data_IF_321431543636
#
_entry.id   IF_321431543636
#
_cell.length_a   1.000
_cell.length_b   1.000
_cell.length_c   1.000
_cell.angle_alpha   90.00
_cell.angle_beta   90.00
_cell.angle_gamma   90.00
#
_symmetry.space_group_name_H-M   'P 1'
#
loop_
_entity.id
_entity.type
_entity.pdbx_description
1 polymer ?
#
# COMPACT_ATOMS: atom_id res chain seq x y z
N UNK A 1 -1.84 -38.75 -2.42
CA UNK A 1 0.15 -38.07 -2.82
C UNK A 1 -0.25 -37.90 -4.12
N UNK A 2 -0.73 -38.49 -4.90
CA UNK A 2 -0.79 -37.80 -6.58
C UNK A 2 -1.57 -36.64 -6.51
N UNK A 3 -2.95 -36.42 -5.20
CA UNK A 3 -3.30 -34.77 -5.70
C UNK A 3 -2.53 -34.27 -5.14
N UNK A 4 -1.55 -33.92 -4.67
CA UNK A 4 -0.58 -32.74 -4.28
C UNK A 4 0.15 -32.19 -5.25
N UNK A 5 0.81 -33.24 -6.13
CA UNK A 5 1.42 -33.14 -6.86
C UNK A 5 0.94 -32.70 -8.23
N UNK A 6 -0.14 -33.04 -8.24
CA UNK A 6 -1.61 -32.53 -9.66
C UNK A 6 -1.67 -30.91 -9.17
N UNK A 7 -1.96 -30.21 -7.86
CA UNK A 7 -2.60 -29.52 -7.44
C UNK A 7 -0.97 -28.24 -7.67
N UNK A 8 0.20 -29.28 -6.98
CA UNK A 8 1.19 -28.17 -7.82
C UNK A 8 1.59 -27.86 -8.87
N UNK A 9 1.60 -29.13 -9.65
CA UNK A 9 1.68 -28.84 -11.25
C UNK A 9 1.26 -27.44 -11.38
N UNK A 10 -0.51 -27.73 -11.38
CA UNK A 10 -1.39 -26.64 -11.96
C UNK A 10 -0.97 -25.28 -11.45
N UNK A 11 -0.78 -25.26 -9.91
CA UNK A 11 -0.14 -24.15 -9.10
C UNK A 11 0.91 -23.34 -10.10
N UNK A 12 1.85 -24.06 -10.65
CA UNK A 12 3.39 -23.83 -10.89
C UNK A 12 3.02 -23.49 -12.59
N UNK A 13 1.96 -24.29 -13.36
CA UNK A 13 1.45 -23.62 -14.78
C UNK A 13 0.79 -22.47 -14.55
N UNK A 14 -0.29 -21.96 -13.41
CA UNK A 14 -0.66 -20.66 -13.40
C UNK A 14 0.48 -19.46 -12.90
N UNK A 15 1.94 -19.78 -12.63
CA UNK A 15 2.76 -19.14 -12.32
C UNK A 15 2.32 -18.65 -10.84
N UNK A 16 1.74 -19.65 -10.07
CA UNK A 16 1.55 -18.75 -8.48
C UNK A 16 2.93 -19.08 -7.82
N UNK A 17 3.51 -17.70 -7.53
CA UNK A 17 4.80 -17.60 -6.92
C UNK A 17 4.48 -17.77 -5.20
N UNK A 18 5.33 -18.78 -4.48
CA UNK A 18 5.59 -19.05 -2.99
C UNK A 18 6.27 -18.25 -2.49
N UNK A 19 5.85 -17.86 -1.16
CA UNK A 19 6.97 -17.43 -0.13
C UNK A 19 8.40 -17.56 -0.31
N UNK A 20 8.66 -18.55 -0.71
CA UNK A 20 10.20 -18.96 -0.28
C UNK A 20 11.04 -18.31 -1.77
N UNK A 21 9.91 -18.27 -2.83
CA UNK A 21 10.41 -18.24 -4.37
C UNK A 21 10.45 -16.82 -4.41
N UNK A 22 9.41 -15.93 -3.78
CA UNK A 22 9.44 -14.71 -3.73
C UNK A 22 10.66 -14.33 -3.14
N UNK A 23 11.11 -14.54 -1.76
CA UNK A 23 12.02 -13.95 -0.97
C UNK A 23 13.74 -14.38 -1.55
N UNK A 24 13.54 -15.42 -2.09
CA UNK A 24 15.17 -15.81 -2.75
C UNK A 24 15.06 -15.24 -4.29
N UNK A 25 14.27 -15.87 -4.81
CA UNK A 25 14.50 -15.21 -6.67
C UNK A 25 14.26 -13.35 -6.69
N UNK A 26 13.69 -13.31 -6.00
CA UNK A 26 13.34 -11.46 -6.09
C UNK A 26 14.14 -10.39 -4.90
N UNK A 27 13.50 -10.66 -3.37
CA UNK A 27 13.83 -10.15 -2.63
C UNK A 27 15.42 -9.82 -2.20
N UNK A 28 15.83 -11.39 -2.10
CA UNK A 28 17.62 -11.60 -1.54
C UNK A 28 18.42 -10.79 -2.81
N UNK A 29 17.84 -11.08 -3.82
CA UNK A 29 18.61 -11.25 -5.03
C UNK A 29 18.72 -9.32 -5.49
N UNK A 30 17.16 -8.56 -5.39
CA UNK A 30 16.91 -7.45 -5.75
C UNK A 30 17.11 -6.30 -4.97
N UNK A 31 16.89 -6.89 -3.69
CA UNK A 31 16.58 -5.99 -2.56
C UNK A 31 18.08 -6.00 -1.30
N UNK A 32 18.89 -4.72 -1.68
CA UNK A 32 20.39 -4.71 -0.47
C UNK A 32 19.67 -4.34 0.62
N UNK A 33 20.00 -4.90 1.37
CA UNK A 33 19.78 -5.34 3.34
C UNK A 33 19.67 -3.81 3.35
N UNK A 34 21.25 -3.07 3.40
CA UNK A 34 21.27 -1.64 3.67
C UNK A 34 20.42 -0.62 3.54
N UNK A 35 19.68 -0.75 2.34
CA UNK A 35 18.64 0.20 2.22
C UNK A 35 17.27 -0.34 2.52
N UNK A 36 16.99 -1.39 3.61
CA UNK A 36 15.94 -1.94 3.90
C UNK A 36 14.94 -0.56 5.02
N UNK A 37 15.80 -0.05 5.25
CA UNK A 37 15.84 0.94 6.93
C UNK A 37 14.79 2.24 6.08
N UNK A 38 15.43 2.33 4.62
CA UNK A 38 15.04 3.50 3.67
C UNK A 38 13.21 3.32 3.43
N UNK A 39 12.06 2.18 3.86
CA UNK A 39 11.46 2.06 3.45
C UNK A 39 10.46 1.03 4.92
N UNK A 40 11.31 0.83 5.44
CA UNK A 40 10.52 -0.04 6.79
C UNK A 40 10.20 1.47 8.29
N UNK A 41 10.87 2.43 7.62
CA UNK A 41 10.87 3.49 8.27
C UNK A 41 10.22 4.59 7.60
N UNK A 42 8.29 5.45 7.86
CA UNK A 42 7.52 5.70 7.06
C UNK A 42 8.18 7.34 6.83
N UNK A 43 8.95 8.15 7.99
CA UNK A 43 9.63 9.33 7.57
C UNK A 43 10.45 9.29 7.23
N UNK A 44 11.20 8.28 6.98
CA UNK A 44 12.47 8.18 5.64
C UNK A 44 11.98 8.46 4.18
N UNK A 45 10.91 7.54 4.07
CA UNK A 45 10.44 7.32 2.92
C UNK A 45 9.87 8.51 2.85
N UNK A 46 9.03 9.05 3.15
CA UNK A 46 8.00 10.45 3.04
C UNK A 46 9.21 11.88 2.90
N UNK A 47 9.93 11.77 3.32
CA UNK A 47 10.92 13.19 2.86
C UNK A 47 11.71 12.65 1.65
N UNK A 48 12.31 11.38 1.72
CA UNK A 48 12.69 10.79 -0.06
C UNK A 48 11.56 11.34 -1.00
N UNK A 49 10.46 10.84 -0.83
CA UNK A 49 9.41 11.40 -1.48
C UNK A 49 9.32 12.97 -2.22
N UNK A 50 8.49 13.43 -1.01
CA UNK A 50 9.17 15.22 -1.24
C UNK A 50 9.99 15.79 -1.62
N UNK A 51 11.29 15.02 -1.63
CA UNK A 51 12.69 15.76 -2.16
C UNK A 51 12.66 15.43 -3.76
N UNK A 52 11.65 14.27 -4.03
CA UNK A 52 12.05 13.89 -5.71
C UNK A 52 10.64 14.11 -6.24
N UNK A 53 9.31 15.31 -5.56
CA UNK A 53 8.37 15.98 -6.09
C UNK A 53 7.24 14.76 -6.13
N UNK A 54 8.07 13.53 -5.19
CA UNK A 54 6.29 13.23 -4.99
C UNK A 54 5.23 13.40 -3.96
N UNK A 55 4.45 13.51 -4.26
CA UNK A 55 3.19 13.11 -3.64
C UNK A 55 2.33 12.55 -2.50
N UNK A 56 2.77 12.68 -1.41
CA UNK A 56 2.60 12.12 0.12
C UNK A 56 1.61 12.84 1.18
N UNK A 57 1.24 12.09 2.01
CA UNK A 57 0.39 12.64 2.94
C UNK A 57 1.20 13.75 3.72
N UNK A 58 0.99 14.96 3.78
CA UNK A 58 1.88 16.25 4.37
C UNK A 58 1.84 15.93 6.14
N UNK A 59 3.10 15.96 6.34
CA UNK A 59 3.73 16.05 7.58
C UNK A 59 3.48 16.65 8.36
N UNK A 60 2.63 17.12 9.29
CA UNK A 60 2.71 18.24 10.91
C UNK A 60 3.96 18.00 11.16
N UNK A 61 4.24 17.12 11.88
CA UNK A 61 5.08 16.67 12.91
C UNK A 61 5.70 15.64 13.18
N UNK A 62 7.08 15.51 13.57
CA UNK A 62 7.55 14.05 14.38
C UNK A 62 7.60 14.59 15.94
N UNK A 63 7.72 13.45 16.63
CA UNK A 63 7.57 13.34 18.14
C UNK A 63 8.31 12.13 17.97
N UNK A 64 9.76 12.62 18.46
CA UNK A 64 10.79 11.61 18.71
C UNK A 64 11.56 10.83 19.77
N UNK A 65 11.14 11.88 20.98
CA UNK A 65 11.18 11.51 22.10
C UNK A 65 9.93 12.30 23.43
N UNK A 66 10.09 11.32 24.38
CA UNK A 66 9.01 11.43 25.64
C UNK A 66 8.67 13.22 26.22
N UNK A 67 9.82 14.07 26.17
CA UNK A 67 9.63 15.46 25.70
C UNK A 67 9.38 16.29 24.97
N UNK A 68 9.46 15.61 23.77
CA UNK A 68 8.90 15.89 22.10
C UNK A 68 7.60 16.21 22.20
N UNK A 69 7.02 15.32 23.30
CA UNK A 69 5.16 15.29 23.14
C UNK A 69 4.39 16.79 23.59
N UNK A 70 5.49 18.02 24.78
CA UNK A 70 4.76 18.68 24.79
C UNK A 70 4.47 19.72 23.55
N UNK A 71 5.57 19.08 22.26
CA UNK A 71 4.97 20.25 21.28
C UNK A 71 3.68 19.84 20.38
N UNK A 72 3.25 18.59 20.62
CA UNK A 72 1.68 17.88 19.94
C UNK A 72 0.66 19.41 20.03
N UNK A 73 0.84 19.72 21.02
CA UNK A 73 -0.83 21.45 20.89
C UNK A 73 -0.26 22.09 20.33
N UNK A 74 1.11 22.62 19.47
CA UNK A 74 1.83 23.36 18.36
C UNK A 74 1.63 22.58 17.39
N UNK A 75 2.01 21.85 17.07
CA UNK A 75 2.00 20.37 15.53
C UNK A 75 0.40 20.26 15.29
N UNK A 76 -0.73 20.20 16.16
CA UNK A 76 -2.21 20.14 15.74
C UNK A 76 -2.86 21.39 15.76
N UNK A 77 -2.19 22.74 16.20
CA UNK A 77 -3.22 23.70 16.78
C UNK A 77 -4.25 24.13 15.48
N UNK A 78 -3.75 24.36 14.05
CA UNK A 78 -4.12 24.82 13.25
C UNK A 78 -5.01 23.40 12.37
N UNK A 79 -5.08 22.11 13.06
CA UNK A 79 -5.49 21.31 12.14
C UNK A 79 -6.66 20.70 12.92
N UNK A 80 -7.84 20.44 12.41
CA UNK A 80 -8.88 20.34 12.88
C UNK A 80 -8.58 18.19 13.27
N UNK A 81 -8.46 17.82 11.97
CA UNK A 81 -7.88 16.46 11.67
C UNK A 81 -6.57 15.93 11.54
N UNK A 82 -6.61 14.91 11.90
CA UNK A 82 -4.96 14.33 11.61
C UNK A 82 -4.92 13.02 11.96
N UNK A 83 -3.73 12.27 11.45
CA UNK A 83 -3.38 10.99 11.88
C UNK A 83 -2.29 10.83 12.38
N UNK A 84 -1.66 10.18 13.94
CA UNK A 84 -0.92 9.57 14.61
C UNK A 84 -0.38 8.34 14.40
N UNK A 85 1.11 8.15 13.80
CA UNK A 85 1.00 6.76 13.28
C UNK A 85 2.53 6.46 13.65
N UNK A 86 2.72 4.79 14.20
CA UNK A 86 3.98 4.62 14.33
C UNK A 86 4.93 5.26 13.56
N UNK A 87 6.04 5.12 12.95
CA UNK A 87 7.25 5.65 11.80
C UNK A 87 7.68 4.09 11.35
N UNK A 88 7.65 2.90 12.59
CA UNK A 88 8.16 1.68 11.95
C UNK A 88 7.00 0.57 12.43
N UNK A 89 6.06 1.03 12.71
CA UNK A 89 4.48 0.25 13.15
C UNK A 89 4.40 -0.65 11.54
N UNK A 90 3.45 -1.78 11.96
CA UNK A 90 3.12 -3.00 11.24
C UNK A 90 1.59 -3.36 11.26
N UNK A 91 1.21 -3.71 9.48
CA UNK A 91 -0.32 -4.12 10.04
C UNK A 91 -1.36 -3.02 10.59
N UNK A 92 -1.25 -1.46 10.51
CA UNK A 92 -2.48 -0.89 11.30
C UNK A 92 -2.58 -0.62 12.79
N UNK A 93 -1.30 -0.94 13.61
CA UNK A 93 -1.50 -1.23 14.84
C UNK A 93 -0.76 -0.03 15.58
N UNK A 94 -1.64 0.74 16.44
CA UNK A 94 -0.78 2.05 17.00
C UNK A 94 -1.24 3.48 16.55
N UNK A 95 -2.07 3.13 14.94
CA UNK A 95 -2.64 3.96 14.48
C UNK A 95 -3.69 4.98 15.24
N UNK A 96 -3.72 6.34 14.96
CA UNK A 96 -4.74 7.32 16.03
C UNK A 96 -5.28 8.21 14.68
N UNK A 97 -6.41 7.81 14.61
CA UNK A 97 -7.12 8.76 13.65
C UNK A 97 -8.21 9.71 13.94
N UNK A 98 -7.58 10.71 14.31
CA UNK A 98 -8.41 11.96 14.49
C UNK A 98 -9.37 12.57 13.14
N UNK A 99 -10.91 12.44 13.66
CA UNK A 99 -11.04 13.07 12.42
C UNK A 99 -11.78 14.58 12.63
N UNK A 100 -12.21 14.86 14.00
CA UNK A 100 -12.85 16.38 14.49
C UNK A 100 -12.09 16.76 15.52
N UNK A 101 -12.75 17.97 15.80
CA UNK A 101 -12.59 18.75 17.54
C UNK A 101 -13.79 18.69 18.59
N UNK A 102 -14.30 18.76 19.19
CA UNK A 102 -15.23 19.31 19.99
C UNK A 102 -14.72 19.72 21.33
N UNK A 103 -15.36 21.18 21.32
CA UNK A 103 -15.39 21.74 22.92
C UNK A 103 -13.74 21.46 23.21
N UNK A 104 -12.83 21.72 22.55
CA UNK A 104 -11.55 21.20 23.76
C UNK A 104 -11.33 19.72 23.77
N UNK A 105 -11.90 18.98 23.12
CA UNK A 105 -11.58 17.40 22.99
C UNK A 105 -11.20 16.60 21.23
N UNK A 106 -11.10 15.95 21.50
CA UNK A 106 -10.23 15.27 20.10
C UNK A 106 -11.53 14.04 19.40
N UNK A 107 -12.50 13.95 18.44
CA UNK A 107 -13.04 13.05 17.76
C UNK A 107 -12.48 12.11 17.12
N UNK A 108 -12.45 10.88 17.58
CA UNK A 108 -11.85 9.74 16.69
C UNK A 108 -12.84 8.91 15.30
N UNK A 109 -12.65 8.36 14.31
CA UNK A 109 -13.46 7.80 12.74
C UNK A 109 -14.83 7.47 13.83
N UNK A 110 -14.20 6.59 14.35
CA UNK A 110 -15.62 5.86 15.25
C UNK A 110 -16.33 6.58 15.99
N UNK A 111 -16.04 8.12 16.04
CA UNK A 111 -17.33 8.91 17.18
C UNK A 111 -16.34 8.73 18.43
N UNK A 112 -15.80 8.09 18.95
CA UNK A 112 -14.92 8.33 20.41
C UNK A 112 -14.56 9.50 20.57
N UNK A 113 -14.75 10.43 21.62
CA UNK A 113 -14.31 11.57 22.20
C UNK A 113 -12.95 11.17 22.97
N UNK A 114 -11.67 11.69 22.87
CA UNK A 114 -10.64 11.76 23.90
C UNK A 114 -9.75 13.11 23.65
N UNK A 115 -9.22 13.19 25.11
CA UNK A 115 -8.75 14.10 25.75
C UNK A 115 -7.34 14.32 24.87
N UNK A 116 -6.69 15.75 25.23
CA UNK A 116 -5.16 15.66 24.79
C UNK A 116 -3.88 14.47 25.56
N UNK A 117 -4.50 14.67 26.84
CA UNK A 117 -3.42 13.78 27.79
C UNK A 117 -3.66 11.98 27.07
N UNK A 118 -5.22 11.71 26.61
CA UNK A 118 -5.04 10.60 25.75
C UNK A 118 -4.67 10.32 24.90
N UNK A 119 -4.21 11.20 24.13
CA UNK A 119 -3.51 11.50 22.72
C UNK A 119 -1.96 11.39 22.83
N UNK A 120 -1.85 12.18 24.26
CA UNK A 120 -0.03 12.21 24.41
C UNK A 120 0.12 10.44 25.06
N UNK A 121 -0.64 9.78 25.98
CA UNK A 121 -0.39 8.75 26.06
C UNK A 121 0.01 7.64 25.26
N UNK A 122 -1.35 7.93 24.09
CA UNK A 122 -0.83 6.61 22.91
C UNK A 122 0.61 7.13 21.92
N UNK A 123 0.91 8.21 22.05
CA UNK A 123 2.31 8.81 21.47
C UNK A 123 3.10 7.68 22.21
N UNK A 124 2.97 8.01 23.82
CA UNK A 124 4.52 7.63 24.42
C UNK A 124 4.43 6.24 24.37
N UNK A 125 3.07 5.09 24.52
CA UNK A 125 2.97 3.90 23.81
C UNK A 125 4.04 3.64 22.12
N UNK A 126 3.71 4.78 21.41
CA UNK A 126 4.46 4.42 19.89
C UNK A 126 5.95 4.87 19.97
N UNK A 127 6.05 5.28 21.13
CA UNK A 127 7.67 5.52 21.38
C UNK A 127 8.22 4.73 22.18
N UNK A 128 7.66 4.17 22.87
CA UNK A 128 8.14 2.70 23.84
C UNK A 128 8.42 1.75 22.83
N UNK A 129 7.98 1.92 21.80
CA UNK A 129 8.17 0.60 20.71
C UNK A 129 7.05 -0.10 20.66
N UNK A 130 5.68 0.25 21.51
CA UNK A 130 4.85 -1.43 21.44
C UNK A 130 4.02 -1.53 20.35
N UNK A 131 4.11 -0.52 19.07
CA UNK A 131 3.45 -1.24 17.85
C UNK A 131 4.44 -1.67 17.17
N UNK A 132 6.06 -1.31 17.52
CA UNK A 132 7.02 -1.46 16.13
C UNK A 132 7.53 -3.14 16.53
N UNK A 133 7.56 -3.39 15.02
CA UNK A 133 8.86 -4.74 14.62
C UNK A 133 9.47 -4.72 15.65
N UNK A 134 9.39 -5.72 16.77
CA UNK A 134 10.92 -6.01 17.44
C UNK A 134 11.24 -5.12 19.28
N UNK A 135 9.66 -4.39 19.02
CA UNK A 135 9.74 -3.64 20.61
C UNK A 135 10.81 -2.49 20.75
N UNK A 136 11.44 -2.16 19.32
CA UNK A 136 12.57 -1.37 19.81
C UNK A 136 11.28 0.19 19.71
N UNK A 137 12.63 1.26 20.55
CA UNK A 137 11.91 2.96 20.44
C UNK A 137 11.76 3.55 18.59
N UNK A 138 10.12 4.14 18.94
CA UNK A 138 9.77 4.40 17.70
C UNK A 138 9.95 6.09 17.21
N UNK A 139 9.44 6.89 16.51
CA UNK A 139 8.82 8.04 16.63
C UNK A 139 7.53 7.94 16.30
N UNK A 140 7.04 8.89 16.58
CA UNK A 140 5.57 9.25 16.15
C UNK A 140 5.41 10.08 14.98
N UNK A 141 4.77 9.86 13.80
CA UNK A 141 4.63 10.60 12.59
C UNK A 141 3.23 11.22 13.05
N UNK A 142 2.88 12.70 12.83
CA UNK A 142 1.66 13.68 12.86
C UNK A 142 1.49 13.62 11.28
N UNK A 143 0.53 13.45 10.60
CA UNK A 143 0.46 13.83 9.29
C UNK A 143 -1.33 13.97 8.72
N UNK A 144 -1.38 14.42 8.10
CA UNK A 144 -2.57 15.14 7.52
C UNK A 144 -3.79 13.51 6.79
N UNK A 145 -4.65 13.62 7.39
CA UNK A 145 -5.53 12.54 7.52
C UNK A 145 -6.35 12.78 5.91
N UNK A 146 -5.60 11.75 5.18
CA UNK A 146 -6.28 11.37 3.69
C UNK A 146 -7.67 10.90 3.63
N UNK A 147 -8.61 12.12 2.68
CA UNK A 147 -9.86 12.06 2.44
C UNK A 147 -10.31 11.36 1.42
N UNK A 148 -10.39 10.04 1.03
CA UNK A 148 -10.61 9.16 0.27
C UNK A 148 -11.55 9.75 -1.17
N UNK A 149 -11.26 9.50 -2.09
CA UNK A 149 -12.02 9.98 -3.44
C UNK A 149 -13.74 9.27 -3.23
N UNK A 150 -14.60 9.87 -3.46
CA UNK A 150 -16.12 10.01 -3.10
C UNK A 150 -16.39 9.09 -4.33
N UNK A 151 -15.64 8.10 -5.50
CA UNK A 151 -16.00 6.88 -5.88
C UNK A 151 -16.38 5.73 -5.02
N UNK A 152 -15.26 5.76 -3.69
CA UNK A 152 -15.17 4.19 -3.26
C UNK A 152 -16.12 4.38 -2.25
N UNK A 153 -17.28 5.55 -1.77
CA UNK A 153 -18.12 5.60 -0.64
C UNK A 153 -19.15 4.65 -1.29
N UNK A 154 -19.17 3.87 -2.03
CA UNK A 154 -20.37 3.07 -2.97
C UNK A 154 -19.16 1.51 -2.51
N UNK A 155 -18.03 1.77 -2.64
CA UNK A 155 -17.58 0.03 -2.75
C UNK A 155 -16.56 0.28 -1.11
N UNK A 156 -16.59 1.15 0.15
CA UNK A 156 -15.80 0.90 1.16
C UNK A 156 -16.21 1.06 2.12
N UNK A 157 -16.04 0.26 3.61
CA UNK A 157 -16.89 0.61 5.02
C UNK A 157 -16.07 1.56 5.61
N UNK A 158 -15.72 2.41 5.63
CA UNK A 158 -15.05 3.59 6.55
C UNK A 158 -13.52 3.51 6.20
N UNK A 159 -12.72 4.33 6.88
CA UNK A 159 -11.46 4.52 6.61
C UNK A 159 -10.89 5.12 5.30
N UNK A 160 -9.68 4.16 4.86
CA UNK A 160 -9.24 4.50 3.76
C UNK A 160 -8.85 3.24 2.83
N UNK A 161 -9.47 3.20 1.23
CA UNK A 161 -8.84 2.15 0.41
C UNK A 161 -7.75 2.78 -0.57
N UNK A 162 -6.65 1.30 -0.50
CA UNK A 162 -5.57 1.86 -0.93
C UNK A 162 -5.04 0.83 -1.67
N UNK A 163 -4.59 1.06 -2.85
CA UNK A 163 -4.11 0.42 -3.63
C UNK A 163 -2.33 -0.05 -3.40
N UNK A 164 -2.31 -1.41 -3.37
CA UNK A 164 -1.35 -2.02 -4.02
C UNK A 164 -0.39 -2.07 -5.27
N UNK A 165 0.54 -1.68 -5.44
CA UNK A 165 1.19 -2.11 -6.86
C UNK A 165 2.55 -3.04 -6.65
N UNK A 166 2.74 -4.27 -6.92
CA UNK A 166 4.16 -5.18 -6.51
C UNK A 166 4.60 -4.40 -7.69
N UNK A 167 5.85 -3.85 -7.91
CA UNK A 167 6.85 -3.37 -8.77
C UNK A 167 8.12 -4.35 -8.75
N UNK A 168 8.95 -4.44 -9.55
CA UNK A 168 9.68 -5.43 -9.92
C UNK A 168 11.05 -4.34 -10.69
N UNK A 169 12.02 -3.78 -10.62
CA UNK A 169 12.61 -3.34 -11.08
C UNK A 169 12.41 -1.93 -11.82
N UNK A 170 11.68 -0.79 -11.40
CA UNK A 170 10.72 -0.41 -11.53
C UNK A 170 9.52 -0.88 -12.85
N UNK A 171 9.33 -1.71 -12.96
CA UNK A 171 7.67 -2.54 -13.35
C UNK A 171 6.95 -2.70 -12.53
N UNK A 172 5.65 -2.00 -12.56
CA UNK A 172 4.62 -2.45 -12.37
C UNK A 172 4.34 -3.80 -12.78
N UNK A 173 4.20 -4.56 -11.73
CA UNK A 173 3.79 -6.06 -12.16
C UNK A 173 2.75 -6.48 -11.95
N UNK A 174 1.75 -6.12 -11.01
CA UNK A 174 0.49 -6.72 -10.20
C UNK A 174 -0.26 -5.94 -9.48
N UNK A 175 -1.04 -5.34 -9.18
CA UNK A 175 -2.22 -4.55 -8.85
C UNK A 175 -2.90 -4.66 -8.14
N UNK A 176 -3.57 -4.46 -6.83
CA UNK A 176 -4.68 -4.91 -6.27
C UNK A 176 -5.11 -3.62 -5.32
N UNK A 177 -7.11 -3.43 -5.45
CA UNK A 177 -7.43 -2.63 -4.39
C UNK A 177 -7.43 -3.27 -3.09
N UNK A 178 -7.49 -2.63 -1.97
CA UNK A 178 -7.65 -3.07 -0.46
C UNK A 178 -9.18 -2.42 -0.28
N UNK A 179 -9.90 -2.74 0.32
CA UNK A 179 -11.49 -2.11 0.78
C UNK A 179 -11.55 -2.54 2.11
N UNK A 180 -11.49 -1.36 2.88
CA UNK A 180 -11.79 -1.42 4.52
C UNK A 180 -13.52 -2.49 4.28
N UNK A 181 -13.65 -3.19 5.50
CA UNK A 181 -15.10 -3.61 5.62
C UNK A 181 -15.17 -3.28 7.39
N UNK A 182 -16.25 -4.21 8.12
CA UNK A 182 -16.71 -3.82 9.30
C UNK A 182 -15.54 -4.95 10.29
N UNK A 183 -15.51 -6.02 9.78
CA UNK A 183 -14.94 -7.10 10.38
C UNK A 183 -13.20 -6.67 10.33
N UNK A 184 -12.62 -5.66 9.59
CA UNK A 184 -11.22 -5.16 9.64
C UNK A 184 -11.63 -3.97 10.17
N UNK A 185 -12.67 -3.20 10.61
CA UNK A 185 -12.35 -2.33 11.63
C UNK A 185 -12.14 -1.01 10.71
N UNK A 186 -12.77 -0.76 9.52
CA UNK A 186 -12.29 0.28 8.98
C UNK A 186 -10.86 0.14 8.02
N UNK A 187 -9.91 -1.06 8.49
CA UNK A 187 -8.91 -1.09 7.98
C UNK A 187 -8.66 -1.87 6.47
N UNK A 188 -7.19 -0.99 5.32
CA UNK A 188 -7.40 -2.05 4.38
C UNK A 188 -6.14 -3.24 4.75
N UNK A 189 -6.26 -3.90 6.00
CA UNK A 189 -5.70 -5.30 5.77
C UNK A 189 -6.58 -6.45 5.98
N UNK A 190 -6.25 -7.26 4.55
CA UNK A 190 -6.42 -8.28 3.92
C UNK A 190 -6.79 -9.62 5.31
N UNK A 191 -5.61 -9.87 6.26
CA UNK A 191 -5.38 -10.61 7.29
C UNK A 191 -6.71 -10.41 8.47
N UNK A 192 -6.84 -8.77 8.65
CA UNK A 192 -7.92 -8.23 9.70
C UNK A 192 -9.68 -8.25 8.86
N UNK A 193 -9.60 -9.10 8.04
CA UNK A 193 -10.85 -9.88 7.28
C UNK A 193 -11.41 -8.15 5.98
N UNK A 194 -10.44 -7.28 5.34
CA UNK A 194 -10.56 -6.15 4.48
C UNK A 194 -10.59 -7.23 3.48
N UNK A 195 -11.18 -7.17 1.86
CA UNK A 195 -11.24 -7.11 0.51
C UNK A 195 -10.25 -6.96 -0.25
N UNK A 196 -9.73 -7.85 -0.93
CA UNK A 196 -8.87 -7.26 -1.87
C UNK A 196 -9.03 -7.67 -3.70
N UNK A 197 -9.25 -7.35 -3.93
CA UNK A 197 -9.78 -6.85 -5.59
C UNK A 197 -8.95 -6.39 -6.59
N UNK A 198 -8.51 -7.69 -7.18
CA UNK A 198 -7.73 -7.53 -8.33
C UNK A 198 -7.89 -6.08 -9.29
N UNK A 199 -6.86 -5.66 -10.10
CA UNK A 199 -6.86 -4.44 -10.76
C UNK A 199 -6.47 -4.78 -11.76
N UNK A 200 -6.74 -4.23 -13.06
CA UNK A 200 -6.18 -4.73 -14.52
C UNK A 200 -5.15 -3.66 -14.72
N UNK A 201 -3.80 -3.89 -14.86
CA UNK A 201 -2.78 -2.87 -14.83
C UNK A 201 -3.38 -2.13 -16.51
N UNK A 202 -3.54 -1.97 -17.54
CA UNK A 202 -3.58 -1.78 -18.54
C UNK A 202 -5.07 -0.15 -18.70
N UNK A 203 -6.35 -0.57 -17.70
CA UNK A 203 -6.93 -0.02 -17.69
C UNK A 203 -7.13 0.47 -16.33
N UNK A 204 -6.74 0.04 -15.38
CA UNK A 204 -7.45 -0.08 -14.21
C UNK A 204 -8.79 -0.37 -13.36
N UNK A 205 -9.03 -0.79 -14.46
CA UNK A 205 -11.06 -1.25 -13.80
C UNK A 205 -10.39 -2.41 -12.88
N UNK A 206 -11.33 -2.46 -11.80
CA UNK A 206 -11.04 -4.01 -11.21
C UNK A 206 -11.77 -4.78 -11.20
N UNK A 207 -11.08 -5.74 -11.24
CA UNK A 207 -11.31 -7.17 -11.42
C UNK A 207 -12.15 -7.93 -10.12
N UNK A 208 -12.08 -9.36 -10.22
CA UNK A 208 -13.26 -10.04 -9.12
C UNK A 208 -12.02 -9.61 -7.95
N UNK A 209 -13.06 -9.87 -6.65
CA UNK A 209 -12.73 -9.60 -5.24
C UNK A 209 -12.73 -11.46 -4.60
N UNK A 210 -11.42 -10.80 -3.30
CA UNK A 210 -12.14 -12.08 -2.38
C UNK A 210 -11.99 -11.40 -1.11
N UNK A 211 -12.52 -12.23 -0.85
CA UNK A 211 -12.51 -12.32 1.29
C UNK A 211 -12.34 -13.35 1.74
N UNK A 212 -11.57 -13.47 2.61
CA UNK A 212 -11.21 -14.59 3.91
C UNK A 212 -10.82 -15.73 2.54
N UNK A 213 -10.20 -15.42 1.70
CA UNK A 213 -9.56 -16.42 -0.11
C UNK A 213 -11.14 -16.93 -0.08
N UNK A 214 -11.99 -16.65 -0.03
CA UNK A 214 -13.27 -16.69 -0.98
C UNK A 214 -13.37 -15.86 -1.74
N UNK A 215 -13.33 -15.60 -3.52
CA UNK A 215 -14.03 -14.89 -4.41
C UNK A 215 -15.53 -14.59 -4.31
N UNK A 216 -15.73 -13.53 -4.62
CA UNK A 216 -16.71 -12.44 -3.92
C UNK A 216 -17.02 -11.61 -4.98
N UNK A 217 -18.21 -11.13 -5.80
CA UNK A 217 -18.31 -10.18 -6.67
C UNK A 217 -19.57 -8.59 -5.65
N UNK A 218 -19.42 -9.11 -4.81
CA UNK A 218 -20.17 -7.84 -4.39
C UNK A 218 -19.53 -7.64 -2.43
N UNK A 219 -19.30 -6.57 -1.90
CA UNK A 219 -18.75 -5.86 -1.14
C UNK A 219 -19.82 -6.64 0.52
N UNK A 220 -19.24 -7.08 1.71
CA UNK A 220 -20.05 -7.58 2.49
C UNK A 220 -21.26 -6.54 3.30
N UNK A 221 -20.48 -5.62 3.17
CA UNK A 221 -21.33 -4.36 4.40
C UNK A 221 -21.72 -3.75 3.51
N UNK A 222 -21.81 -3.15 1.96
CA UNK A 222 -22.33 -1.98 1.24
C UNK A 222 -23.21 -2.40 -0.18
N UNK A 223 -22.86 -4.58 -0.15
CA UNK A 223 -23.61 -4.66 -0.66
C UNK A 223 -23.85 -4.87 -2.46
N UNK A 224 -22.60 -3.36 -2.37
CA UNK A 224 -22.49 -3.36 -4.01
C UNK A 224 -21.39 -4.22 -4.56
N UNK A 225 -21.03 -3.86 -6.11
CA UNK A 225 -20.38 -4.80 -6.63
C UNK A 225 -18.72 -4.45 -6.42
N UNK A 226 -17.81 -5.26 -6.73
CA UNK A 226 -16.65 -4.62 -6.05
C UNK A 226 -15.82 -4.67 -7.76
N UNK A 227 -16.46 -5.47 -8.68
CA UNK A 227 -15.54 -5.47 -9.87
C UNK A 227 -15.90 -4.64 -10.85
N UNK A 228 -14.81 -4.44 -12.03
CA UNK A 228 -15.99 -3.31 -12.85
C UNK A 228 -15.57 -1.67 -12.79
N UNK A 229 -15.10 -1.15 -11.61
CA UNK A 229 -15.18 0.23 -11.02
C UNK A 229 -13.90 0.52 -11.78
N UNK A 230 -13.99 1.33 -12.17
CA UNK A 230 -12.83 2.27 -13.10
C UNK A 230 -12.35 2.96 -12.16
N UNK A 231 -10.86 3.00 -11.85
CA UNK A 231 -10.09 3.73 -10.71
C UNK A 231 -9.65 5.17 -11.68
N UNK A 232 -10.11 6.28 -11.00
CA UNK A 232 -9.08 7.45 -11.41
C UNK A 232 -7.62 7.46 -11.72
N UNK A 233 -7.10 8.37 -12.28
CA UNK A 233 -5.97 8.74 -12.88
C UNK A 233 -5.39 7.61 -12.69
N UNK A 234 -5.47 6.46 -13.59
CA UNK A 234 -4.46 5.37 -12.68
C UNK A 234 -3.47 5.64 -14.02
N UNK A 235 -2.93 5.84 -14.82
CA UNK A 235 -2.17 6.81 -15.08
C UNK A 235 -0.75 6.76 -14.34
N UNK A 236 -1.52 8.47 -13.66
CA UNK A 236 -0.86 8.50 -12.37
C UNK A 236 -0.47 7.52 -11.14
N UNK A 237 -1.16 6.65 -10.63
CA UNK A 237 -0.65 5.24 -9.94
C UNK A 237 0.29 4.61 -10.68
N UNK A 238 0.12 4.25 -11.94
CA UNK A 238 1.24 3.20 -12.79
C UNK A 238 2.71 3.99 -12.63
N UNK A 239 2.75 5.48 -12.93
CA UNK A 239 3.75 6.58 -13.06
C UNK A 239 4.42 6.19 -11.64
N UNK A 240 3.83 6.99 -10.68
CA UNK A 240 3.84 6.64 -9.12
C UNK A 240 5.03 5.70 -8.62
N UNK A 241 4.04 4.54 -8.84
CA UNK A 241 4.53 3.03 -8.44
C UNK A 241 5.72 2.90 -8.94
N UNK A 242 5.71 3.07 -10.54
CA UNK A 242 7.36 2.56 -11.38
C UNK A 242 8.53 3.69 -10.73
N UNK A 243 8.21 5.04 -10.60
CA UNK A 243 9.07 6.21 -10.00
C UNK A 243 9.84 5.52 -8.26
N UNK A 244 8.61 4.63 -7.74
CA UNK A 244 8.99 4.70 -6.43
C UNK A 244 10.45 3.66 -6.24
N UNK A 245 10.77 3.03 -7.50
CA UNK A 245 12.17 2.24 -7.67
C UNK A 245 13.64 3.22 -7.67
N UNK A 246 13.17 3.89 -8.22
CA UNK A 246 14.48 5.36 -8.03
C UNK A 246 14.61 5.71 -6.94
N UNK A 247 13.49 5.52 -5.98
CA UNK A 247 13.27 6.25 -4.66
C UNK A 247 13.99 5.56 -3.61
N UNK A 248 13.92 4.23 -3.53
CA UNK A 248 14.34 3.60 -3.03
C UNK A 248 15.51 2.86 -3.17
N UNK A 249 15.94 2.75 -4.20
CA UNK A 249 16.48 1.40 -4.47
C UNK A 249 16.74 0.09 -4.67
N UNK A 250 15.51 -0.13 -4.47
CA UNK A 250 15.19 -1.79 -4.28
C UNK A 250 14.76 -2.36 -5.28
N UNK A 251 14.86 -2.81 -5.92
CA UNK A 251 14.33 -3.92 -7.32
C UNK A 251 13.03 -4.74 -6.66
N UNK A 252 12.66 -4.77 -6.32
CA UNK A 252 11.15 -5.84 -5.66
C UNK A 252 10.40 -5.16 -4.49
N UNK A 253 9.71 -4.34 -4.97
CA UNK A 253 8.63 -3.49 -3.69
C UNK A 253 7.28 -3.66 -3.61
N UNK A 254 6.53 -3.63 -2.58
CA UNK A 254 5.26 -3.06 -2.22
C UNK A 254 5.26 -1.62 -2.60
N UNK A 255 4.45 -0.64 -3.20
CA UNK A 255 3.70 0.65 -3.16
C UNK A 255 2.24 0.31 -3.02
N UNK A 256 2.27 1.14 -1.83
CA UNK A 256 0.71 1.37 -1.32
C UNK A 256 0.40 2.63 -1.25
N UNK A 257 -0.74 2.85 -2.17
CA UNK A 257 -1.05 4.52 -2.45
C UNK A 257 -2.64 4.21 -2.16
N UNK A 258 -2.96 5.40 -1.81
CA UNK A 258 -4.28 6.24 -2.09
C UNK A 258 -5.14 6.97 -2.51
N UNK A 259 -6.12 7.12 -2.90
CA UNK A 259 -6.72 8.17 -3.71
C UNK A 259 -7.16 9.25 -2.82
N UNK A 260 -6.88 10.36 -2.76
CA UNK A 260 -7.50 11.55 -2.24
C UNK A 260 -8.09 12.38 -2.70
N UNK A 261 -9.22 13.04 -2.33
CA UNK A 261 -10.21 13.67 -3.64
C UNK A 261 -9.55 14.96 -3.88
N UNK A 262 -8.57 15.55 -3.38
CA UNK A 262 -8.08 17.19 -3.63
C UNK A 262 -6.65 16.58 -3.97
N UNK A 263 -6.15 16.01 -3.54
CA UNK A 263 -4.79 16.08 -4.02
C UNK A 263 -3.89 14.51 -4.87
N UNK A 264 -5.20 13.94 -5.27
CA UNK A 264 -5.16 12.57 -6.19
C UNK A 264 -3.80 11.67 -5.64
N UNK A 265 -3.33 10.83 -6.20
CA UNK A 265 -2.95 9.45 -6.19
C UNK A 265 -1.19 10.40 -5.25
N UNK A 266 -1.42 9.41 -3.96
CA UNK A 266 -0.71 9.85 -2.68
C UNK A 266 -0.22 8.49 -2.43
N UNK A 267 1.37 8.12 -2.12
CA UNK A 267 1.89 7.14 -1.60
C UNK A 267 1.87 7.50 -0.17
N UNK A 268 1.50 6.12 0.63
CA UNK A 268 1.00 6.06 2.05
C UNK A 268 2.00 5.23 2.37
N UNK A 269 2.76 4.10 1.50
CA UNK A 269 3.93 3.34 2.39
C UNK A 269 4.57 2.65 1.38
N UNK A 270 5.86 2.62 1.52
CA UNK A 270 6.63 1.15 1.19
C UNK A 270 7.04 0.22 1.53
N UNK A 271 6.63 -1.09 0.71
CA UNK A 271 6.77 -2.60 1.72
C UNK A 271 8.52 -3.21 0.07
N UNK A 272 9.37 -3.74 1.48
CA UNK A 272 10.57 -4.26 0.95
C UNK A 272 10.00 -5.91 0.49
N UNK A 273 9.25 -6.51 1.30
CA UNK A 273 9.01 -7.70 1.86
C UNK A 273 7.43 -7.83 1.03
N UNK A 274 6.86 -7.07 0.06
CA UNK A 274 5.03 -7.43 -0.28
C UNK A 274 4.74 -8.94 0.09
N UNK A 275 3.40 -8.78 0.26
CA UNK A 275 2.73 -10.42 0.24
C UNK A 275 2.07 -10.51 -0.60
N UNK A 276 2.06 -11.95 -0.61
CA UNK A 276 1.75 -12.57 -2.39
C UNK A 276 -0.15 -13.09 -2.38
N UNK A 277 -0.77 -12.41 -1.41
CA UNK A 277 -2.08 -12.44 -1.63
C UNK A 277 -2.84 -11.63 -2.85
N UNK A 278 -2.08 -10.64 -3.21
CA UNK A 278 -2.65 -10.34 -4.41
C UNK A 278 -2.51 -11.12 -5.65
N UNK A 279 -2.04 -12.39 -5.41
CA UNK A 279 -1.99 -13.39 -6.31
C UNK A 279 -3.78 -13.68 -6.90
N UNK A 280 -3.92 -14.14 -5.39
CA UNK A 280 -5.50 -14.61 -5.44
C UNK A 280 -6.28 -13.47 -5.80
N UNK A 281 -6.53 -11.94 -5.12
CA UNK A 281 -7.37 -11.54 -5.67
C UNK A 281 -7.13 -10.83 -6.98
N UNK A 282 -6.35 -11.31 -7.97
CA UNK A 282 -5.81 -11.49 -9.16
C UNK A 282 -5.96 -12.50 -9.92
N UNK A 283 -6.92 -13.72 -9.40
CA UNK A 283 -6.63 -14.72 -9.75
C UNK A 283 -5.35 -15.73 -10.47
N UNK A 284 -4.20 -14.96 -10.72
CA UNK A 284 -2.74 -14.94 -11.62
C UNK A 284 -1.72 -14.62 -10.71
N UNK A 285 -1.01 -15.60 -11.48
CA UNK A 285 0.39 -15.89 -10.54
C UNK A 285 1.37 -14.56 -10.99
N UNK A 286 2.65 -14.35 -10.00
CA UNK A 286 4.01 -13.43 -10.25
C UNK A 286 4.78 -14.03 -10.85
N UNK A 287 4.84 -15.53 -11.02
CA UNK A 287 6.03 -15.80 -11.47
C UNK A 287 6.12 -15.86 -13.19
N UNK A 288 5.15 -15.82 -13.96
CA UNK A 288 5.34 -15.51 -15.33
C UNK A 288 5.55 -13.52 -15.85
N UNK A 289 4.79 -12.49 -14.90
CA UNK A 289 5.18 -11.50 -15.20
C UNK A 289 6.79 -11.04 -14.93
N UNK A 290 7.17 -11.87 -13.86
CA UNK A 290 8.85 -11.57 -13.15
C UNK A 290 9.82 -12.04 -14.18
N UNK A 291 9.62 -13.48 -14.53
CA UNK A 291 10.34 -13.74 -15.82
C UNK A 291 10.41 -12.92 -17.33
N UNK A 292 9.29 -12.27 -17.68
CA UNK A 292 8.82 -11.28 -18.57
C UNK A 292 9.52 -9.92 -18.03
N UNK A 293 9.59 -9.60 -17.33
CA UNK A 293 10.40 -8.65 -17.02
C UNK A 293 12.18 -8.75 -17.06
N UNK A 294 12.70 -9.61 -16.43
CA UNK A 294 13.69 -10.22 -16.41
C UNK A 294 14.37 -10.35 -17.84
N UNK A 295 13.66 -10.91 -18.71
CA UNK A 295 13.91 -11.34 -20.27
C UNK A 295 13.89 -9.96 -20.69
N UNK A 296 13.02 -9.05 -20.30
CA UNK A 296 13.13 -7.40 -20.78
C UNK A 296 14.55 -6.59 -20.44
N UNK A 297 14.72 -7.22 -19.01
CA UNK A 297 15.91 -6.65 -18.63
C UNK A 297 17.16 -7.30 -19.26
N UNK A 298 16.91 -7.84 -19.45
CA UNK A 298 18.46 -9.02 -20.31
C UNK A 298 18.23 -8.44 -21.75
N UNK A 299 17.47 -8.07 -22.73
CA UNK A 299 17.37 -7.51 -24.00
C UNK A 299 17.98 -6.42 -23.85
N UNK A 300 17.49 -5.49 -22.84
CA UNK A 300 18.17 -3.95 -22.83
C UNK A 300 19.02 -3.58 -22.38
N UNK A 301 19.95 -4.84 -21.23
CA UNK A 301 21.33 -4.88 -21.13
C UNK A 301 21.76 -5.35 -22.59
N UNK A 302 21.87 -6.02 -22.94
CA UNK A 302 22.45 -6.36 -24.61
C UNK A 302 22.63 -5.34 -25.80
N UNK A 303 21.37 -4.44 -25.48
CA UNK A 303 21.24 -2.93 -26.31
C UNK A 303 21.97 -1.90 -25.72
N UNK A 304 22.84 -1.85 -24.31
CA UNK A 304 22.60 -1.07 -23.91
C UNK A 304 22.07 0.29 -23.22
N UNK A 305 20.27 0.10 -22.97
CA UNK A 305 19.36 0.98 -23.16
C UNK A 305 18.53 0.85 -21.76
N UNK A 306 18.28 2.51 -21.11
CA UNK A 306 17.70 2.20 -19.96
C UNK A 306 16.36 2.57 -20.48
N UNK A 307 15.44 2.12 -19.62
CA UNK A 307 14.07 2.57 -19.67
C UNK A 307 13.57 3.73 -18.73
N UNK A 308 12.83 4.97 -19.10
CA UNK A 308 12.33 5.85 -18.48
C UNK A 308 11.32 4.89 -17.41
N UNK A 309 10.52 5.75 -16.16
CA UNK A 309 9.60 5.23 -15.65
C UNK A 309 8.51 4.84 -16.26
N UNK A 310 7.67 5.96 -17.38
CA UNK A 310 7.07 5.56 -18.77
C UNK A 310 6.99 4.81 -19.17
N UNK A 311 8.28 4.12 -19.98
CA UNK A 311 8.14 3.45 -20.44
C UNK A 311 8.13 1.89 -20.36
N UNK A 312 8.56 1.75 -18.93
CA UNK A 312 7.98 0.74 -17.89
C UNK A 312 6.91 0.52 -17.59
N UNK A 313 6.38 1.07 -17.45
CA UNK A 313 4.79 1.47 -16.92
C UNK A 313 4.08 0.96 -18.37
N UNK A 314 4.34 1.47 -19.77
CA UNK A 314 3.95 0.57 -21.12
C UNK A 314 3.81 -0.18 -21.18
N UNK A 315 5.17 -0.99 -21.09
CA UNK A 315 5.82 -2.29 -21.35
C UNK A 315 4.73 -3.25 -20.33
N UNK A 316 4.40 -2.66 -19.03
CA UNK A 316 3.95 -3.24 -18.30
C UNK A 316 2.39 -3.38 -18.50
N UNK A 317 1.91 -1.79 -19.01
CA UNK A 317 0.34 -2.07 -19.13
C UNK A 317 -0.20 -3.62 -20.59
N UNK A 318 0.82 -3.18 -21.66
CA UNK A 318 1.05 -3.20 -22.30
C UNK A 318 0.80 -5.56 -22.80
N UNK A 319 1.67 -5.66 -21.84
CA UNK A 319 2.21 -7.11 -21.46
C UNK A 319 1.31 -7.63 -20.44
N UNK A 320 0.74 -6.90 -19.68
CA UNK A 320 0.40 -7.56 -18.23
C UNK A 320 -1.21 -7.15 -17.64
N UNK A 321 -1.51 -6.35 -18.56
CA UNK A 321 -3.22 -5.96 -19.12
C UNK A 321 -3.92 -7.32 -19.47
N UNK A 322 -5.22 -7.79 -18.59
CA UNK A 322 -5.96 -8.13 -19.27
C UNK A 322 -7.21 -7.88 -20.49
N UNK A 323 -6.22 -7.75 -21.62
CA UNK A 323 -6.87 -6.83 -22.62
C UNK A 323 -8.28 -7.82 -22.98
N UNK A 324 -9.64 -7.13 -23.40
CA UNK A 324 -9.69 -6.94 -24.47
C UNK A 324 -10.02 -5.13 -25.12
N UNK A 325 -9.56 -4.58 -26.44
CA UNK A 325 -10.01 -3.46 -26.55
C UNK A 325 -10.88 -3.70 -27.67
N UNK A 326 -12.68 -3.89 -27.64
CA UNK A 326 -13.29 -4.55 -28.01
C UNK A 326 -12.83 -5.81 -28.36
N UNK A 327 -14.11 -6.56 -27.80
CA UNK A 327 -14.17 -8.32 -28.13
C UNK A 327 -15.74 -8.57 -28.06
#
# INVERSE_FOLDING_TARGET
MFGLIKTWKALEAKGIMGINRRNADYVLKYNKRNLYPIVDDKIITKQRAIEAGIHVPEMYGIIETEKDIEKLKDIVKDHTDFVVKPAQGAGGDGILVIADRFEGRYKTVSGKIMSHDEIEHQISNILTGLYSLGGHRDRALIEYRVTPDPIFKSISYEGVPDIRIIVLMGYPIMAMLRLPTRQSGGKANLHQGAIGVGVDLATGITLRGTWLNNKITKHPDTTNAVDGVQLPNWDGFMKLAAGCYELCGLGYIGVDMVLDQDKGPLILELNARPGLNIQIANDCGLTHRAHAVENRLAELKEKGIQETPEERVKFSQELFGHVPPHA
#
